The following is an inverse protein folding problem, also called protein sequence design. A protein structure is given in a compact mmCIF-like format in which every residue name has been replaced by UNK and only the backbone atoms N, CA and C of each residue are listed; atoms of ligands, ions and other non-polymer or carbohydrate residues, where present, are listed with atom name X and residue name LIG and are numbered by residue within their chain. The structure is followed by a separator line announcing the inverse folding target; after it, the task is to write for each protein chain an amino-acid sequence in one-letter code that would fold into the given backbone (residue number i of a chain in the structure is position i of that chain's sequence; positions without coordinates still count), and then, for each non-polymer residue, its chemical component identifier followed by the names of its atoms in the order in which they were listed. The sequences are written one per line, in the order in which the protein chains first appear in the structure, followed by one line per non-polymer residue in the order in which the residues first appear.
data_IF_303576003701
#
_entry.id   IF_303576003701
#
_cell.length_a   1.000
_cell.length_b   1.000
_cell.length_c   1.000
_cell.angle_alpha   90.00
_cell.angle_beta   90.00
_cell.angle_gamma   90.00
#
_symmetry.space_group_name_H-M   'P 1'
#
loop_
_entity.id
_entity.type
_entity.pdbx_description
1 polymer ?
#
# COMPACT_ATOMS: atom_id res chain seq x y z
N UNK A 1 3.86 10.88 1.95
CA UNK A 1 4.82 9.83 1.88
C UNK A 1 5.46 10.23 2.96
N UNK A 2 5.84 11.24 3.62
CA UNK A 2 6.80 11.08 4.62
C UNK A 2 6.21 10.38 6.07
N UNK A 3 4.77 10.93 6.08
CA UNK A 3 4.03 9.90 6.87
C UNK A 3 3.69 8.72 7.05
N UNK A 4 4.10 7.68 6.07
CA UNK A 4 4.15 6.60 5.79
C UNK A 4 5.52 5.81 6.02
N UNK A 5 6.71 7.00 5.65
CA UNK A 5 7.57 6.21 5.64
C UNK A 5 8.26 6.17 7.04
N UNK A 6 7.82 7.35 7.75
CA UNK A 6 7.61 7.43 9.62
C UNK A 6 7.13 6.48 10.05
N UNK A 7 6.37 6.05 9.76
CA UNK A 7 5.22 4.96 10.87
C UNK A 7 5.68 3.57 10.14
N UNK A 8 6.21 3.23 8.89
CA UNK A 8 6.23 1.55 8.50
C UNK A 8 7.68 1.63 8.02
N UNK A 9 8.16 0.49 7.78
CA UNK A 9 9.75 0.46 6.92
C UNK A 9 9.35 -0.85 5.97
N UNK A 10 9.64 -0.57 4.81
CA UNK A 10 9.66 -1.23 3.71
C UNK A 10 10.71 -1.56 2.26
N UNK A 11 10.60 -2.54 2.49
CA UNK A 11 12.03 -2.75 1.17
C UNK A 11 11.59 -2.37 -0.14
N UNK A 12 10.52 -2.49 -0.79
CA UNK A 12 10.48 -1.87 -2.27
C UNK A 12 8.42 -1.23 -1.87
N UNK A 13 8.17 -0.28 -3.33
CA UNK A 13 7.13 -0.35 -3.03
C UNK A 13 6.51 -0.35 -4.88
N UNK A 14 5.02 -0.94 -4.38
CA UNK A 14 4.78 -1.63 -5.71
C UNK A 14 3.17 -0.48 -6.20
N UNK A 15 3.02 -0.05 -6.82
CA UNK A 15 1.52 0.75 -7.42
C UNK A 15 1.28 0.17 -8.37
N UNK A 16 -0.40 -0.14 -7.96
CA UNK A 16 -0.97 -0.82 -8.95
C UNK A 16 -1.69 -0.16 -9.84
N UNK A 17 -1.56 -0.51 -10.80
CA UNK A 17 -1.83 0.38 -11.60
C UNK A 17 -3.02 0.22 -11.85
N UNK A 18 -3.46 1.84 -12.78
CA UNK A 18 -3.05 2.82 -12.65
C UNK A 18 -2.89 4.32 -11.35
N UNK A 19 -3.89 4.27 -10.59
CA UNK A 19 -3.86 5.18 -9.72
C UNK A 19 -2.68 4.90 -8.38
N UNK A 20 -1.98 3.87 -8.57
CA UNK A 20 -1.19 3.48 -7.74
C UNK A 20 0.14 4.28 -8.03
N UNK A 21 0.54 3.97 -9.19
CA UNK A 21 1.46 4.34 -9.74
C UNK A 21 2.24 5.83 -9.14
N UNK A 22 1.65 6.92 -9.34
CA UNK A 22 2.33 8.13 -8.88
C UNK A 22 2.39 8.04 -7.39
N UNK A 23 1.58 7.38 -6.41
CA UNK A 23 2.12 6.46 -4.81
C UNK A 23 3.13 6.12 -4.80
N UNK A 24 3.50 5.10 -5.48
CA UNK A 24 4.71 4.20 -5.99
C UNK A 24 5.94 5.33 -6.11
N UNK A 25 5.88 6.35 -7.24
CA UNK A 25 6.95 7.25 -7.46
C UNK A 25 7.10 7.99 -6.26
N UNK A 26 5.84 8.12 -5.27
CA UNK A 26 6.20 9.56 -4.27
C UNK A 26 7.14 8.68 -3.09
N UNK A 27 6.49 7.45 -2.95
CA UNK A 27 7.58 6.72 -1.90
C UNK A 27 8.80 5.55 -2.13
N UNK A 28 8.86 5.34 -3.58
CA UNK A 28 10.05 4.71 -3.92
C UNK A 28 11.28 5.19 -2.84
N UNK A 29 11.62 6.76 -3.08
CA UNK A 29 12.83 7.14 -2.16
C UNK A 29 12.79 6.82 -0.89
N UNK A 30 12.11 6.57 -0.39
CA UNK A 30 11.96 6.11 0.67
C UNK A 30 11.82 4.18 1.27
N UNK A 31 12.65 3.65 0.27
CA UNK A 31 12.23 2.24 0.66
C UNK A 31 13.70 1.85 1.14
N UNK A 32 13.82 1.59 1.80
CA UNK A 32 15.09 0.69 2.88
C UNK A 32 15.79 -0.42 2.14
N UNK A 33 15.38 -0.71 0.74
CA UNK A 33 16.55 -1.80 0.22
C UNK A 33 17.08 -3.00 0.91
N UNK A 34 16.24 -2.96 2.12
CA UNK A 34 16.23 -4.36 3.31
C UNK A 34 15.35 -5.59 3.01
N UNK A 35 16.00 -6.51 2.30
CA UNK A 35 15.59 -7.74 2.05
C UNK A 35 14.61 -8.71 3.62
N UNK A 36 14.79 -8.01 4.99
CA UNK A 36 14.09 -8.28 5.77
C UNK A 36 12.97 -7.68 5.92
N UNK A 37 12.59 -6.33 5.29
CA UNK A 37 11.40 -5.77 5.48
C UNK A 37 10.66 -6.26 4.45
N UNK A 38 9.30 -6.06 4.81
CA UNK A 38 8.36 -5.88 4.09
C UNK A 38 8.13 -5.24 2.43
N UNK A 39 7.10 -6.22 1.01
CA UNK A 39 7.13 -4.98 0.44
C UNK A 39 5.53 -4.64 0.79
N UNK A 40 5.57 -3.12 0.22
CA UNK A 40 4.72 -2.17 0.27
C UNK A 40 3.89 -2.17 -1.19
N UNK A 41 3.00 -2.72 -1.06
CA UNK A 41 1.96 -2.38 -2.02
C UNK A 41 0.97 -1.33 -1.87
N UNK A 42 0.88 -0.21 -2.61
CA UNK A 42 0.07 0.60 -2.74
C UNK A 42 -0.77 1.22 -4.32
N UNK A 43 -2.00 1.81 -3.81
CA UNK A 43 -3.15 1.95 -4.38
C UNK A 43 -3.51 3.16 -4.23
N UNK A 44 -4.82 3.71 -4.97
CA UNK A 44 -5.31 4.93 -4.58
C UNK A 44 -6.54 4.62 -3.82
N UNK A 45 -7.05 3.76 -4.08
CA UNK A 45 -8.70 3.33 -3.78
C UNK A 45 -8.84 2.08 -3.20
N UNK A 46 -8.77 1.78 -2.63
CA UNK A 46 -9.61 0.49 -2.13
C UNK A 46 -11.12 -0.13 -2.32
N UNK A 47 -11.28 -0.91 -3.27
CA UNK A 47 -12.36 -1.08 -3.38
C UNK A 47 -12.95 -2.79 -2.65
N UNK A 48 -12.65 -3.58 -3.72
CA UNK A 48 -12.95 -4.76 -3.32
C UNK A 48 -11.32 -5.78 -2.80
N UNK A 49 -10.27 -5.19 -3.04
CA UNK A 49 -8.67 -5.49 -2.54
C UNK A 49 -8.23 -6.76 -4.09
N UNK A 50 -8.70 -6.49 -5.11
CA UNK A 50 -8.59 -8.27 -5.51
C UNK A 50 -7.02 -7.48 -6.54
N UNK A 51 -7.03 -6.41 -6.91
CA UNK A 51 -5.97 -5.98 -7.70
C UNK A 51 -4.63 -5.70 -6.69
N UNK A 52 -4.73 -5.96 -5.78
CA UNK A 52 -3.68 -5.84 -4.73
C UNK A 52 -3.57 -7.30 -4.08
N UNK A 53 -4.32 -7.97 -4.10
CA UNK A 53 -4.39 -9.41 -3.73
C UNK A 53 -3.46 -10.53 -5.13
N UNK A 54 -3.78 -9.97 -6.20
CA UNK A 54 -2.99 -10.12 -7.26
C UNK A 54 -1.53 -10.00 -7.76
N UNK A 55 -1.12 -8.75 -6.30
CA UNK A 55 0.33 -9.01 -6.54
C UNK A 55 1.39 -9.26 -5.21
N UNK A 56 -0.05 -9.48 -3.77
CA UNK A 56 0.49 -10.02 -2.92
C UNK A 56 1.41 -10.96 -2.94
N UNK A 57 2.74 -10.87 -2.10
CA UNK A 57 3.35 -11.71 -1.49
C UNK A 57 3.31 -11.95 -0.06
N UNK A 58 4.17 -13.12 0.93
CA UNK A 58 4.03 -13.01 2.30
C UNK A 58 4.63 -12.21 3.17
N UNK A 59 3.84 -11.67 4.17
CA UNK A 59 4.51 -10.28 5.24
C UNK A 59 4.26 -9.01 4.21
N UNK A 60 3.51 -8.96 2.97
CA UNK A 60 3.16 -7.83 2.25
C UNK A 60 2.73 -6.90 3.32
N UNK A 61 3.12 -5.60 3.24
CA UNK A 61 2.26 -4.64 3.64
C UNK A 61 1.46 -4.08 2.45
N UNK A 62 0.31 -3.66 2.89
CA UNK A 62 -0.76 -3.00 1.99
C UNK A 62 -0.97 -1.33 2.52
N UNK A 63 -1.46 -0.29 1.64
CA UNK A 63 -1.58 1.42 1.74
C UNK A 63 -2.47 1.40 0.39
N UNK A 64 -3.41 2.10 1.21
CA UNK A 64 -4.86 3.07 0.01
C UNK A 64 -4.45 4.34 0.97
N UNK A 65 -4.73 5.28 -0.34
CA UNK A 65 -5.14 6.29 0.17
C UNK A 65 -7.02 6.54 0.32
N UNK A 66 -7.75 6.12 0.04
CA UNK A 66 -8.79 6.05 -0.15
C UNK A 66 -9.95 4.60 -0.11
N UNK A 67 -10.11 4.43 1.33
CA UNK A 67 -11.21 2.68 0.76
C UNK A 67 -12.33 3.35 0.67
N UNK A 68 -13.26 2.49 0.31
CA UNK A 68 -14.30 2.98 -0.32
C UNK A 68 -15.42 1.67 0.33
N UNK A 69 -14.91 0.93 0.25
CA UNK A 69 -15.72 -0.38 1.30
C UNK A 69 -15.17 -0.47 2.54
N UNK A 70 -15.35 -1.78 3.43
CA UNK A 70 -14.83 -2.17 4.38
C UNK A 70 -13.20 -2.98 4.32
N UNK A 71 -12.34 -2.93 4.67
CA UNK A 71 -11.12 -3.32 4.06
C UNK A 71 -11.42 -5.07 4.77
N UNK A 72 -11.08 -5.85 3.33
CA UNK A 72 -11.19 -7.14 4.08
C UNK A 72 -10.09 -7.68 4.25
N UNK A 73 -8.96 -7.26 3.89
CA UNK A 73 -7.74 -7.71 4.02
C UNK A 73 -6.65 -7.16 5.14
N UNK A 74 -6.74 -7.66 6.40
CA UNK A 74 -5.86 -7.31 7.15
C UNK A 74 -4.10 -6.92 7.23
N UNK A 75 -3.44 -7.17 6.72
CA UNK A 75 -2.48 -6.68 5.67
C UNK A 75 -2.57 -4.96 5.16
N UNK A 76 -3.91 -4.34 4.84
CA UNK A 76 -3.95 -3.14 4.42
C UNK A 76 -4.55 -2.33 4.95
N UNK A 77 -4.18 -1.18 4.99
CA UNK A 77 -4.42 0.00 5.81
C UNK A 77 -4.78 1.21 4.86
N UNK A 78 -5.87 1.86 5.27
CA UNK A 78 -6.10 2.91 4.45
C UNK A 78 -6.05 4.12 5.51
N UNK A 79 -5.82 5.60 4.28
CA UNK A 79 -5.37 6.32 5.05
C UNK A 79 -6.77 7.54 5.79
N UNK A 80 -7.80 7.29 4.34
CA UNK A 80 -9.21 7.98 4.71
C UNK A 80 -9.98 6.87 4.29
N UNK A 81 -10.54 6.43 5.41
CA UNK A 81 -11.45 5.72 5.32
C UNK A 81 -13.22 5.89 4.91
N UNK A 82 -14.23 5.57 4.32
CA UNK A 82 -15.88 5.97 4.79
C UNK A 82 -16.22 5.39 5.19
N UNK A 83 -17.25 5.96 6.33
CA UNK A 83 -17.84 5.27 7.25
C UNK A 83 -19.57 5.61 6.70
N UNK A 84 -19.46 3.95 6.51
CA UNK A 84 -20.87 3.80 5.63
C UNK A 84 -21.65 3.88 6.74
#
# INVERSE_FOLDING_TARGET
AKIVSEKMTFRDVKGIPRGGIPFEKALKPYCSNNDTDPLLICDDVYTTGTSMREVYEDGALGIVVFARNEIQDDWVKAIWQLSI
#
